data_IF_311661161067
#
_entry.id   IF_311661161067
#
_cell.length_a   1.000
_cell.length_b   1.000
_cell.length_c   1.000
_cell.angle_alpha   90.00
_cell.angle_beta   90.00
_cell.angle_gamma   90.00
#
_symmetry.space_group_name_H-M   'P 1'
#
loop_
_entity.id
_entity.type
_entity.pdbx_description
1 polymer ?
#
# COMPACT_ATOMS: atom_id res chain seq x y z
N UNK A 1 -9.12 5.13 9.30
CA UNK A 1 -9.34 5.68 8.22
C UNK A 1 -10.84 4.57 8.10
N UNK A 2 -10.17 3.22 7.47
CA UNK A 2 -11.58 2.52 7.19
C UNK A 2 -12.52 1.90 7.88
N UNK A 3 -12.36 1.90 9.10
CA UNK A 3 -13.33 1.17 10.36
C UNK A 3 -14.31 2.65 10.31
N UNK A 4 -14.19 4.13 9.86
CA UNK A 4 -15.02 5.03 10.17
C UNK A 4 -15.69 4.79 8.69
N UNK A 5 -15.04 4.93 7.41
CA UNK A 5 -15.72 4.13 6.58
C UNK A 5 -16.90 2.96 6.52
N UNK A 6 -17.06 1.81 7.31
CA UNK A 6 -17.82 1.06 7.55
C UNK A 6 -18.84 1.67 8.75
N UNK A 7 -18.29 2.51 9.73
CA UNK A 7 -19.58 2.69 10.59
C UNK A 7 -20.14 3.55 10.08
N UNK A 8 -19.84 4.46 9.07
CA UNK A 8 -20.92 6.02 8.53
C UNK A 8 -21.75 5.50 7.46
N UNK A 9 -21.28 4.19 6.97
CA UNK A 9 -22.26 3.48 5.65
C UNK A 9 -22.83 2.82 6.44
N UNK A 10 -22.56 2.16 7.42
CA UNK A 10 -23.93 1.70 8.23
C UNK A 10 -24.41 2.33 9.58
N UNK A 11 -25.13 3.55 9.56
CA UNK A 11 -26.02 4.33 10.25
C UNK A 11 -26.30 3.81 11.24
N UNK A 12 -27.21 2.61 11.32
CA UNK A 12 -27.56 2.25 12.61
C UNK A 12 -26.82 1.47 13.64
N UNK A 13 -25.65 0.84 12.54
CA UNK A 13 -24.55 0.34 14.01
C UNK A 13 -23.47 1.47 14.36
N UNK A 14 -23.42 2.77 13.37
CA UNK A 14 -22.77 3.97 14.80
C UNK A 14 -24.03 4.59 15.18
N UNK A 15 -24.91 4.95 15.14
CA UNK A 15 -26.43 5.36 15.96
C UNK A 15 -25.93 4.07 17.29
N UNK A 16 -26.56 2.70 17.28
CA UNK A 16 -25.66 1.96 18.48
C UNK A 16 -24.54 2.21 18.97
N UNK A 17 -23.53 2.24 18.55
CA UNK A 17 -22.38 2.53 19.24
C UNK A 17 -22.28 3.92 19.78
N UNK A 18 -22.84 4.95 19.06
CA UNK A 18 -22.78 6.17 19.77
C UNK A 18 -23.56 6.26 21.63
N UNK A 19 -25.23 5.38 21.27
CA UNK A 19 -25.71 5.50 22.31
C UNK A 19 -24.83 4.78 23.40
N UNK A 20 -24.22 3.51 23.09
CA UNK A 20 -23.30 3.05 24.17
C UNK A 20 -22.00 3.72 24.58
N UNK A 21 -21.53 4.42 24.14
CA UNK A 21 -20.49 5.63 24.31
C UNK A 21 -21.01 6.68 25.12
N UNK A 22 -21.87 7.39 24.42
CA UNK A 22 -22.51 8.48 25.54
C UNK A 22 -23.25 8.26 26.78
N UNK A 23 -23.64 7.02 26.72
CA UNK A 23 -24.16 6.20 28.04
C UNK A 23 -23.05 6.10 29.37
N UNK A 24 -21.84 5.67 28.45
CA UNK A 24 -20.89 5.34 29.41
C UNK A 24 -20.08 6.77 29.77
N UNK A 25 -19.94 7.82 29.09
CA UNK A 25 -19.33 9.34 28.79
C UNK A 25 -20.22 10.30 28.72
N UNK A 26 -20.66 10.91 29.29
CA UNK A 26 -22.10 11.67 29.53
C UNK A 26 -21.00 13.40 29.39
N UNK A 27 -20.09 13.38 28.98
CA UNK A 27 -19.37 14.44 29.17
C UNK A 27 -18.47 14.09 27.82
N UNK A 28 -18.49 14.20 26.66
CA UNK A 28 -17.73 13.77 25.51
C UNK A 28 -16.02 14.71 25.87
N UNK A 29 -16.55 15.89 26.45
CA UNK A 29 -14.24 16.36 26.44
C UNK A 29 -13.84 15.70 27.37
N UNK A 30 -14.31 14.88 28.13
CA UNK A 30 -13.52 13.80 29.18
C UNK A 30 -13.06 12.93 28.68
N UNK A 31 -12.10 12.74 28.05
CA UNK A 31 -11.50 11.13 27.27
C UNK A 31 -11.65 9.77 28.45
N UNK A 32 -12.30 8.70 27.64
CA UNK A 32 -12.71 7.47 28.43
C UNK A 32 -11.73 6.78 28.73
N UNK A 33 -11.11 6.48 29.44
CA UNK A 33 -9.97 5.54 30.35
C UNK A 33 -10.13 3.91 29.78
N UNK A 34 -9.15 3.55 29.01
CA UNK A 34 -9.03 2.19 28.90
C UNK A 34 -9.69 1.20 29.59
N UNK A 35 -9.77 1.34 30.80
CA UNK A 35 -10.16 0.72 31.80
C UNK A 35 -11.72 0.28 31.93
N UNK A 36 -12.14 1.66 31.32
CA UNK A 36 -13.83 1.72 30.90
C UNK A 36 -14.24 1.60 30.02
N UNK A 37 -13.65 1.94 28.09
CA UNK A 37 -14.10 1.05 27.24
C UNK A 37 -13.62 -0.43 27.23
N UNK A 38 -12.52 -1.46 27.82
CA UNK A 38 -13.14 -2.42 27.88
C UNK A 38 -13.82 -3.49 28.38
N UNK A 39 -15.11 -2.61 28.98
CA UNK A 39 -16.12 -3.17 29.71
C UNK A 39 -17.67 -2.89 28.71
N UNK A 40 -17.37 -2.02 27.85
CA UNK A 40 -18.03 -1.56 26.75
C UNK A 40 -18.10 -2.42 25.47
N UNK A 41 -19.48 -3.73 25.52
CA UNK A 41 -19.43 -5.41 24.58
C UNK A 41 -19.76 -4.33 23.68
N UNK A 42 -20.34 -3.30 23.15
CA UNK A 42 -20.39 -2.85 21.71
C UNK A 42 -19.26 -2.90 21.09
N UNK A 43 -18.49 -1.60 21.67
CA UNK A 43 -17.46 -0.67 21.28
C UNK A 43 -16.23 -2.00 21.34
N UNK A 44 -16.56 -3.10 21.64
CA UNK A 44 -15.69 -4.03 21.72
C UNK A 44 -16.06 -5.12 19.94
N UNK A 45 -17.11 -5.22 19.89
CA UNK A 45 -17.92 -6.00 19.17
C UNK A 45 -17.15 -5.47 17.62
N UNK A 46 -17.63 -3.93 17.46
CA UNK A 46 -17.13 -2.93 16.59
C UNK A 46 -15.56 -3.26 16.50
N UNK A 47 -14.69 -3.23 17.11
CA UNK A 47 -13.46 -2.99 17.08
C UNK A 47 -13.28 -4.85 16.35
N UNK A 48 -13.64 -5.38 16.94
CA UNK A 48 -13.66 -6.63 16.30
C UNK A 48 -13.74 -6.82 14.82
N UNK A 49 -14.85 -5.98 14.66
CA UNK A 49 -15.29 -6.69 13.09
C UNK A 49 -14.79 -5.64 12.10
N UNK A 50 -14.28 -4.22 12.63
CA UNK A 50 -13.44 -3.68 11.88
C UNK A 50 -12.19 -4.52 12.14
N UNK A 51 -11.24 -4.95 12.80
CA UNK A 51 -10.13 -5.57 12.28
C UNK A 51 -10.16 -7.31 11.40
N UNK A 52 -12.02 -7.66 12.04
CA UNK A 52 -11.94 -8.69 10.79
C UNK A 52 -11.75 -8.29 9.33
N UNK A 53 -12.38 -7.02 8.98
CA UNK A 53 -12.79 -6.53 7.44
C UNK A 53 -11.87 -6.11 6.83
N UNK A 54 -11.00 -5.38 7.94
CA UNK A 54 -9.61 -4.55 7.59
C UNK A 54 -8.75 -5.61 7.62
N UNK A 55 -8.25 -6.59 8.14
CA UNK A 55 -7.75 -7.54 8.66
C UNK A 55 -5.68 -7.14 7.88
N UNK A 56 -5.24 -6.44 9.36
CA UNK A 56 -4.31 -5.94 9.28
C UNK A 56 -3.16 -6.68 8.76
N UNK A 57 -3.03 -7.81 8.65
CA UNK A 57 -1.57 -8.18 8.76
C UNK A 57 -2.13 -9.81 6.98
N UNK A 58 -0.95 -9.39 5.83
CA UNK A 58 -1.88 -10.14 5.01
C UNK A 58 -0.26 -11.45 5.10
N UNK A 59 0.58 -12.02 5.55
CA UNK A 59 1.53 -12.85 5.02
C UNK A 59 1.40 -14.08 6.44
N UNK A 60 1.58 -15.21 5.46
CA UNK A 60 1.66 -16.49 6.26
C UNK A 60 0.86 -18.07 6.49
N UNK A 61 -0.54 -17.15 7.05
CA UNK A 61 -1.64 -17.90 6.65
C UNK A 61 -2.74 -16.94 5.91
N UNK A 62 -3.34 -17.47 5.20
CA UNK A 62 -4.59 -16.60 4.53
C UNK A 62 -5.56 -16.04 5.49
N UNK A 63 -5.10 -15.37 6.54
CA UNK A 63 -5.93 -14.60 7.50
C UNK A 63 -7.22 -13.92 7.20
N UNK A 64 -7.32 -13.61 5.74
CA UNK A 64 -8.72 -13.00 4.82
C UNK A 64 -9.46 -14.21 4.74
N UNK A 65 -9.25 -15.34 3.93
CA UNK A 65 -9.96 -16.30 3.64
C UNK A 65 -10.54 -17.06 4.81
N UNK A 66 -9.69 -17.18 6.15
CA UNK A 66 -9.99 -17.48 7.50
C UNK A 66 -11.50 -16.59 7.87
N UNK A 67 -10.96 -15.15 8.29
CA UNK A 67 -11.65 -13.91 8.48
C UNK A 67 -13.39 -13.59 7.66
N UNK A 68 -13.00 -14.09 6.40
CA UNK A 68 -14.30 -13.71 5.23
C UNK A 68 -14.86 -15.51 5.26
N UNK A 69 -14.40 -16.53 5.63
CA UNK A 69 -15.10 -18.24 5.41
C UNK A 69 -16.42 -18.69 5.76
N UNK A 70 -17.53 -18.27 4.90
CA UNK A 70 -19.29 -18.28 5.36
C UNK A 70 -19.40 -19.55 6.34
N UNK A 71 -18.49 -20.08 6.23
CA UNK A 71 -18.62 -21.49 7.26
C UNK A 71 -18.26 -21.04 8.77
N UNK A 72 -17.84 -19.93 9.19
CA UNK A 72 -17.11 -19.15 10.33
C UNK A 72 -18.17 -18.24 10.78
N UNK A 73 -18.09 -17.50 9.46
CA UNK A 73 -18.66 -15.94 9.38
C UNK A 73 -19.86 -15.72 8.71
N UNK A 74 -21.18 -15.99 9.69
CA UNK A 74 -21.97 -15.69 8.47
C UNK A 74 -22.45 -14.27 8.11
N UNK A 75 -22.37 -13.99 6.48
CA UNK A 75 -22.85 -13.36 5.73
C UNK A 75 -21.46 -12.16 6.36
N UNK A 76 -20.33 -12.72 5.37
CA UNK A 76 -19.22 -12.41 5.87
C UNK A 76 -18.42 -11.33 5.29
N UNK A 77 -19.41 -10.94 4.16
CA UNK A 77 -18.89 -9.96 3.62
C UNK A 77 -19.69 -8.37 3.98
N UNK A 78 -20.58 -8.66 5.12
CA UNK A 78 -21.05 -7.18 5.80
C UNK A 78 -20.70 -7.19 6.71
N UNK A 79 -20.62 -5.52 7.23
CA UNK A 79 -20.04 -5.38 8.37
C UNK A 79 -21.08 -5.53 9.58
N UNK A 80 -20.94 -6.30 10.19
CA UNK A 80 -22.08 -6.79 11.17
C UNK A 80 -21.83 -7.46 12.56
N UNK A 81 -21.00 -5.64 13.41
CA UNK A 81 -20.66 -6.31 14.94
C UNK A 81 -21.48 -7.07 15.48
N UNK A 82 -22.43 -7.45 15.30
CA UNK A 82 -23.42 -7.80 16.22
C UNK A 82 -23.10 -9.78 16.00
N UNK A 83 -22.34 -10.06 14.90
CA UNK A 83 -21.65 -11.34 15.32
C UNK A 83 -20.93 -11.95 16.81
N UNK A 84 -20.53 -11.02 16.91
CA UNK A 84 -19.39 -10.83 17.85
C UNK A 84 -20.39 -10.91 19.43
N UNK A 85 -21.60 -11.18 19.43
CA UNK A 85 -22.64 -10.84 20.61
C UNK A 85 -23.88 -12.26 20.35
N UNK A 86 -23.65 -12.68 19.80
CA UNK A 86 -24.75 -13.81 19.28
C UNK A 86 -24.25 -14.73 19.98
N UNK A 87 -25.55 -15.40 21.03
CA UNK A 87 -25.26 -15.90 22.18
C UNK A 87 -25.77 -17.83 21.16
N UNK A 88 -26.13 -16.99 20.24
CA UNK A 88 -27.12 -18.53 19.75
C UNK A 88 -26.14 -19.14 18.58
N UNK A 89 -25.21 -18.34 18.16
CA UNK A 89 -24.20 -18.96 16.87
C UNK A 89 -23.07 -18.12 17.36
N UNK A 90 -22.26 -18.80 18.24
CA UNK A 90 -21.22 -17.79 18.61
C UNK A 90 -20.14 -18.40 18.44
N UNK A 91 -18.62 -17.59 17.81
CA UNK A 91 -17.88 -17.78 16.89
C UNK A 91 -16.70 -18.18 17.76
N UNK A 92 -16.10 -19.08 17.69
CA UNK A 92 -14.87 -19.80 18.46
C UNK A 92 -13.80 -18.74 18.32
N UNK A 93 -13.93 -17.13 18.68
CA UNK A 93 -12.76 -16.97 19.09
C UNK A 93 -11.49 -16.90 18.93
N UNK A 94 -11.01 -18.23 20.02
CA UNK A 94 -10.25 -18.48 20.41
C UNK A 94 -9.32 -19.24 19.23
N UNK A 95 -10.36 -19.53 18.30
CA UNK A 95 -9.99 -20.48 16.89
C UNK A 95 -9.70 -19.72 15.58
N UNK A 96 -10.93 -18.68 15.49
CA UNK A 96 -10.87 -18.13 14.26
C UNK A 96 -10.93 -16.65 14.47
N UNK A 97 -10.72 -16.00 15.48
CA UNK A 97 -9.82 -14.45 15.50
C UNK A 97 -8.58 -14.32 15.28
N UNK A 98 -8.04 -13.99 14.49
CA UNK A 98 -6.67 -14.26 13.79
C UNK A 98 -6.11 -12.71 13.38
N UNK A 99 -6.64 -11.79 13.90
CA UNK A 99 -6.76 -10.60 13.21
C UNK A 99 -5.33 -9.61 13.62
N UNK A 100 -4.46 -10.44 14.72
CA UNK A 100 -3.12 -10.17 15.48
C UNK A 100 -2.46 -11.32 15.51
N UNK A 101 -2.57 -12.52 14.97
CA UNK A 101 -2.02 -13.69 14.68
C UNK A 101 -2.41 -14.40 16.10
N UNK A 102 -1.76 -15.62 16.13
CA UNK A 102 -1.83 -16.58 17.49
C UNK A 102 -0.54 -17.31 17.26
N UNK A 103 -0.68 -17.66 18.71
CA UNK A 103 0.40 -18.32 19.18
C UNK A 103 1.76 -17.84 19.68
N UNK A 104 2.75 -18.41 20.55
CA UNK A 104 4.11 -17.68 20.86
C UNK A 104 4.41 -16.59 20.09
N UNK A 105 4.32 -16.17 18.99
CA UNK A 105 4.78 -15.06 18.31
C UNK A 105 3.54 -14.18 17.47
N UNK A 106 2.48 -14.12 18.31
CA UNK A 106 1.43 -13.54 18.10
C UNK A 106 1.81 -11.89 18.20
N UNK A 107 1.33 -11.03 17.66
CA UNK A 107 1.72 -9.25 17.50
C UNK A 107 1.88 -8.79 18.72
N UNK A 108 3.38 -8.92 19.63
CA UNK A 108 3.54 -8.22 20.83
C UNK A 108 2.73 -6.85 20.61
N UNK A 109 2.68 -5.99 20.11
CA UNK A 109 1.56 -4.90 20.11
C UNK A 109 0.31 -5.11 20.81
N UNK A 110 -0.22 -5.68 20.42
CA UNK A 110 -1.88 -6.69 20.46
C UNK A 110 -2.50 -5.52 21.65
N UNK A 111 -2.09 -5.60 22.64
CA UNK A 111 -2.46 -4.82 24.00
C UNK A 111 -2.71 -3.32 23.98
N UNK A 112 -1.65 -2.70 23.16
CA UNK A 112 -1.50 -1.49 23.40
C UNK A 112 -2.34 -0.78 21.96
N UNK A 113 -2.12 -1.60 20.42
CA UNK A 113 -2.75 -1.75 19.96
C UNK A 113 -4.69 -1.60 20.11
N UNK A 114 -4.84 -2.55 20.77
CA UNK A 114 -6.51 -2.30 21.24
C UNK A 114 -6.52 -1.30 21.87
N UNK A 115 -5.56 -0.28 22.78
CA UNK A 115 -5.90 0.28 23.73
C UNK A 115 -6.33 1.55 23.08
N UNK A 116 -5.36 1.99 22.10
CA UNK A 116 -5.02 2.81 20.78
C UNK A 116 -6.06 3.05 19.93
N UNK A 117 -6.82 1.80 19.09
CA UNK A 117 -8.04 2.02 18.87
C UNK A 117 -9.16 2.25 19.35
N UNK A 118 -9.40 1.63 20.49
CA UNK A 118 -10.31 1.63 21.28
C UNK A 118 -10.56 3.22 21.83
N UNK A 119 -9.72 4.34 22.23
CA UNK A 119 -9.72 5.49 22.50
C UNK A 119 -9.42 6.34 21.78
N UNK A 120 -9.29 6.47 20.50
CA UNK A 120 -9.07 6.87 19.34
C UNK A 120 -10.51 6.84 19.09
N UNK A 121 -11.64 5.63 18.54
CA UNK A 121 -12.73 5.37 18.29
C UNK A 121 -13.67 5.76 19.29
N UNK A 122 -13.15 5.92 20.26
CA UNK A 122 -14.69 6.43 21.34
C UNK A 122 -14.52 7.39 21.18
N UNK A 123 -13.49 8.50 21.07
CA UNK A 123 -13.17 10.06 21.35
C UNK A 123 -13.63 10.56 19.52
N UNK A 124 -13.16 10.17 18.91
CA UNK A 124 -13.64 10.86 17.39
C UNK A 124 -15.01 10.68 17.41
N UNK A 125 -15.86 9.20 17.53
CA UNK A 125 -17.24 9.21 17.33
C UNK A 125 -18.01 10.10 18.62
N UNK A 126 -17.43 10.31 19.66
CA UNK A 126 -18.27 11.12 20.98
C UNK A 126 -18.66 12.74 20.53
N UNK A 127 -17.14 12.88 19.73
CA UNK A 127 -16.88 14.69 19.75
C UNK A 127 -17.23 15.22 18.28
N UNK A 128 -17.32 14.34 17.32
CA UNK A 128 -17.36 14.95 15.71
C UNK A 128 -18.61 13.58 15.41
N UNK A 129 -19.08 14.81 14.25
CA UNK A 129 -19.67 14.12 13.19
C UNK A 129 -19.53 13.76 11.78
N UNK A 130 -19.11 12.60 11.47
CA UNK A 130 -18.79 12.53 10.29
C UNK A 130 -19.74 12.25 9.01
N UNK A 131 -19.31 12.65 7.89
CA UNK A 131 -20.09 12.85 6.49
C UNK A 131 -19.45 11.98 5.41
N UNK A 132 -19.33 10.95 5.03
CA UNK A 132 -18.91 10.46 4.01
C UNK A 132 -18.89 11.67 2.76
N UNK A 133 -18.32 11.77 2.22
CA UNK A 133 -17.32 12.95 1.26
C UNK A 133 -16.77 12.36 0.04
N UNK A 134 -17.65 12.35 -1.51
CA UNK A 134 -17.05 11.40 -2.56
C UNK A 134 -16.14 10.52 -2.57
N UNK A 135 -16.88 8.94 -1.46
CA UNK A 135 -15.86 7.96 -1.54
C UNK A 135 -17.13 6.85 -2.55
N UNK A 136 -16.15 6.37 -2.86
CA UNK A 136 -16.94 4.98 -3.46
C UNK A 136 -16.04 3.90 -3.26
N UNK A 137 -16.76 2.58 -3.37
CA UNK A 137 -16.19 1.54 -2.54
C UNK A 137 -14.99 0.83 -3.60
N UNK A 138 -15.35 1.19 -5.12
CA UNK A 138 -13.88 0.76 -5.71
C UNK A 138 -13.05 1.06 -6.00
N UNK A 139 -12.60 2.74 -5.30
CA UNK A 139 -12.12 3.44 -5.61
C UNK A 139 -11.25 4.09 -4.00
N UNK A 140 -11.62 3.83 -2.74
CA UNK A 140 -11.42 4.14 -1.38
C UNK A 140 -11.60 3.42 -0.68
N UNK A 141 -11.80 2.11 -0.68
CA UNK A 141 -12.09 1.39 0.46
C UNK A 141 -11.98 0.19 0.12
N UNK A 142 -11.88 -0.73 -1.24
CA UNK A 142 -11.26 -1.90 -1.54
C UNK A 142 -9.86 -2.31 -1.08
N UNK A 143 -10.30 -3.17 -0.36
CA UNK A 143 -8.56 -3.44 0.46
C UNK A 143 -7.52 -3.82 -1.04
N UNK A 144 -6.46 -2.93 -0.67
CA UNK A 144 -5.14 -3.32 -2.18
C UNK A 144 -4.85 -4.81 -1.42
N UNK A 145 -4.56 -6.03 -2.22
CA UNK A 145 -3.57 -7.17 -1.86
C UNK A 145 -2.01 -6.96 -1.55
N UNK A 146 -1.49 -6.03 -1.54
CA UNK A 146 -0.06 -5.35 -1.97
C UNK A 146 0.33 -4.44 -0.76
N UNK A 147 -0.11 -5.07 0.56
CA UNK A 147 0.67 -4.68 1.47
C UNK A 147 1.29 -5.74 2.55
N UNK A 148 2.26 -5.61 3.27
CA UNK A 148 2.45 -6.11 4.36
C UNK A 148 1.39 -6.07 5.44
N UNK A 149 0.57 -4.75 5.73
CA UNK A 149 -0.84 -4.30 6.42
C UNK A 149 -1.32 -4.33 5.22
N UNK A 150 -2.55 -4.56 5.62
CA UNK A 150 -3.93 -3.91 5.07
C UNK A 150 -4.37 -2.56 4.79
N UNK A 151 -4.15 -2.18 3.85
CA UNK A 151 -4.77 -0.74 3.71
C UNK A 151 -5.75 -0.49 2.55
N UNK A 152 -6.56 0.69 2.87
CA UNK A 152 -7.49 1.18 1.29
C UNK A 152 -6.78 1.27 0.14
N UNK A 153 -7.69 0.74 -0.99
CA UNK A 153 -7.44 1.28 -2.12
C UNK A 153 -6.56 2.81 -2.35
N UNK A 154 -5.47 2.51 -3.67
CA UNK A 154 -5.08 3.35 -3.67
C UNK A 154 -5.56 4.59 -4.14
N UNK A 155 -5.13 5.98 -3.17
CA UNK A 155 -6.35 6.88 -4.00
C UNK A 155 -7.18 7.84 -2.60
N UNK A 156 -7.08 6.87 -1.75
CA UNK A 156 -8.51 7.54 -0.35
C UNK A 156 -7.39 9.37 0.08
N UNK A 157 -8.52 10.11 -0.51
CA UNK A 157 -8.01 11.59 0.00
C UNK A 157 -8.45 11.70 1.74
N UNK A 158 -7.30 12.22 2.45
CA UNK A 158 -7.61 13.13 3.29
C UNK A 158 -7.06 14.27 3.52
N UNK A 159 -7.46 15.49 3.44
CA UNK A 159 -6.84 16.28 3.38
C UNK A 159 -6.43 17.06 4.63
N UNK A 160 -5.02 17.14 4.89
CA UNK A 160 -4.40 17.81 5.92
C UNK A 160 -3.55 18.97 5.28
N UNK A 161 -3.63 20.00 4.61
CA UNK A 161 -3.04 20.77 4.14
C UNK A 161 -1.85 22.08 5.63
N UNK A 162 -0.89 21.97 4.78
CA UNK A 162 -0.34 23.52 5.81
C UNK A 162 0.22 24.53 4.43
N UNK A 163 0.32 25.29 4.40
CA UNK A 163 0.56 26.87 3.05
C UNK A 163 1.90 26.80 2.67
N UNK A 164 2.58 26.46 1.68
CA UNK A 164 3.77 27.75 1.53
C UNK A 164 4.41 26.76 -0.20
N UNK A 165 3.70 27.52 -0.74
CA UNK A 165 4.84 27.81 -2.36
C UNK A 165 5.29 26.81 -2.73
N UNK A 166 4.59 26.27 -4.21
CA UNK A 166 4.89 26.82 -5.24
C UNK A 166 4.02 26.57 -6.93
N UNK A 167 4.18 27.77 -7.35
CA UNK A 167 3.42 27.87 -8.54
C UNK A 167 2.99 26.17 -9.68
N UNK A 168 1.84 25.44 -9.34
CA UNK A 168 1.44 24.47 -9.66
C UNK A 168 2.24 23.87 -11.20
N UNK A 169 2.49 23.00 -11.10
CA UNK A 169 3.52 22.30 -12.33
C UNK A 169 1.96 21.96 -12.48
N UNK A 170 1.81 21.34 -14.20
CA UNK A 170 0.65 21.28 -14.71
C UNK A 170 0.85 19.38 -14.46
N UNK A 171 0.66 18.77 -13.82
CA UNK A 171 0.28 17.35 -13.48
C UNK A 171 -0.20 16.26 -14.45
N UNK A 172 -0.19 16.79 -16.04
CA UNK A 172 -1.06 16.00 -16.70
C UNK A 172 0.13 15.33 -17.79
N UNK A 173 1.13 15.59 -18.00
CA UNK A 173 2.37 15.58 -18.47
C UNK A 173 3.28 13.81 -18.45
N UNK A 174 2.49 13.27 -18.59
CA UNK A 174 3.71 11.66 -18.82
C UNK A 174 4.68 11.63 -19.50
N UNK A 175 4.34 12.48 -20.50
CA UNK A 175 5.57 13.04 -21.70
C UNK A 175 6.69 13.17 -21.35
N UNK A 176 6.51 14.73 -20.05
CA UNK A 176 7.65 15.12 -19.27
C UNK A 176 8.41 14.32 -18.57
N UNK A 177 7.80 13.38 -17.70
CA UNK A 177 8.56 12.59 -17.05
C UNK A 177 9.52 11.40 -17.73
N UNK A 178 8.75 10.88 -18.78
CA UNK A 178 9.49 10.01 -19.77
C UNK A 178 10.60 11.09 -20.91
N UNK A 179 10.59 11.75 -21.10
CA UNK A 179 11.13 12.67 -21.62
C UNK A 179 12.56 13.20 -20.77
N UNK A 180 12.08 13.58 -19.22
CA UNK A 180 13.05 13.84 -18.19
C UNK A 180 14.28 12.67 -18.33
N UNK A 181 13.68 11.61 -18.36
CA UNK A 181 14.66 10.30 -17.62
C UNK A 181 15.06 9.86 -19.04
N UNK A 182 14.56 9.70 -20.27
CA UNK A 182 15.18 9.04 -21.60
C UNK A 182 16.02 10.38 -22.25
N UNK A 183 15.40 11.14 -22.89
CA UNK A 183 15.62 12.30 -23.27
C UNK A 183 17.19 12.81 -23.48
N UNK A 184 18.20 12.73 -21.83
CA UNK A 184 18.96 13.58 -21.76
C UNK A 184 20.72 12.67 -22.12
N UNK A 185 20.46 11.54 -23.39
CA UNK A 185 21.68 11.36 -23.64
C UNK A 185 22.62 10.35 -22.53
N UNK A 186 22.33 10.46 -21.66
CA UNK A 186 23.57 9.79 -20.84
C UNK A 186 23.39 8.54 -20.17
N UNK A 187 22.12 7.64 -20.23
CA UNK A 187 22.08 6.32 -20.97
C UNK A 187 21.81 5.45 -19.04
N UNK A 188 22.72 4.63 -19.28
CA UNK A 188 23.33 3.99 -18.23
C UNK A 188 24.25 5.00 -16.83
N UNK A 189 25.28 5.79 -17.42
CA UNK A 189 25.82 6.82 -16.47
C UNK A 189 24.34 7.60 -15.67
N UNK A 190 23.40 8.39 -16.34
CA UNK A 190 22.66 8.91 -15.85
C UNK A 190 21.61 7.73 -14.65
N UNK A 191 21.19 6.78 -15.35
CA UNK A 191 20.66 6.04 -14.44
C UNK A 191 20.68 5.11 -13.20
N UNK A 192 22.35 5.27 -13.30
CA UNK A 192 22.56 3.94 -12.02
C UNK A 192 24.14 4.84 -11.87
N UNK A 193 24.81 5.84 -11.90
CA UNK A 193 25.90 6.38 -11.33
C UNK A 193 25.32 8.01 -10.46
N UNK A 194 25.68 8.07 -9.70
CA UNK A 194 25.34 8.98 -8.13
C UNK A 194 26.10 10.00 -9.15
N UNK A 195 24.77 11.36 -8.84
CA UNK A 195 24.81 12.42 -10.03
C UNK A 195 24.54 13.39 -8.78
N UNK A 196 25.33 14.34 -8.33
CA UNK A 196 24.69 15.64 -7.66
C UNK A 196 24.16 16.31 -8.41
N UNK A 197 24.50 16.58 -9.76
CA UNK A 197 23.50 17.74 -10.85
C UNK A 197 22.63 16.82 -11.22
N UNK A 198 22.13 15.53 -11.59
CA UNK A 198 21.21 14.74 -10.98
C UNK A 198 20.52 14.82 -10.35
N UNK A 199 20.63 14.20 -8.94
CA UNK A 199 19.97 15.00 -7.66
C UNK A 199 19.11 15.88 -7.70
N UNK A 200 20.11 17.08 -7.84
CA UNK A 200 19.28 18.63 -7.58
C UNK A 200 17.97 18.52 -8.57
N UNK A 201 18.11 18.10 -9.61
CA UNK A 201 16.95 18.28 -11.17
C UNK A 201 16.11 17.46 -10.37
N UNK A 202 16.05 16.17 -9.97
CA UNK A 202 15.31 15.42 -9.48
C UNK A 202 14.82 15.90 -8.45
N UNK A 203 15.18 16.75 -7.56
CA UNK A 203 14.05 17.17 -6.40
C UNK A 203 13.10 18.83 -6.91
N UNK A 204 13.17 18.95 -7.72
CA UNK A 204 12.04 19.17 -8.63
C UNK A 204 11.14 18.82 -9.24
N UNK A 205 11.06 17.14 -9.40
CA UNK A 205 10.11 16.58 -9.31
C UNK A 205 9.17 15.75 -8.00
N UNK A 206 9.52 16.37 -6.67
CA UNK A 206 9.26 15.92 -5.55
C UNK A 206 7.52 15.65 -5.52
N UNK A 207 7.11 17.14 -6.41
CA UNK A 207 5.51 17.35 -6.10
C UNK A 207 4.85 15.56 -7.00
N UNK A 208 5.10 15.49 -7.57
CA UNK A 208 5.00 14.50 -8.91
C UNK A 208 5.24 12.96 -8.12
N UNK A 209 6.17 12.66 -7.21
CA UNK A 209 6.48 12.03 -6.55
C UNK A 209 5.74 11.70 -5.25
N UNK A 210 5.14 12.35 -4.94
CA UNK A 210 4.00 13.11 -3.56
C UNK A 210 2.58 12.78 -4.15
N UNK A 211 2.50 13.30 -5.62
CA UNK A 211 0.80 12.96 -6.35
C UNK A 211 1.11 11.44 -6.36
N UNK A 212 2.36 10.88 -7.54
CA UNK A 212 2.12 9.65 -7.42
C UNK A 212 2.05 8.36 -5.95
N UNK A 213 2.66 8.68 -5.18
CA UNK A 213 2.75 8.14 -3.66
C UNK A 213 0.98 8.26 -3.32
N UNK A 214 0.64 9.61 -3.44
CA UNK A 214 -0.46 9.36 -2.63
C UNK A 214 -2.02 8.88 -4.00
N UNK A 215 -1.56 8.43 -5.07
CA UNK A 215 -2.37 8.00 -6.00
C UNK A 215 -3.49 8.56 -6.93
N UNK A 216 -3.00 9.61 -7.00
CA UNK A 216 -3.58 10.99 -7.88
C UNK A 216 -2.93 10.78 -9.11
N UNK A 217 -1.99 10.40 -9.49
CA UNK A 217 -1.73 10.15 -10.69
C UNK A 217 -2.17 8.64 -11.34
N UNK A 218 -2.97 7.93 -10.42
CA UNK A 218 -3.13 6.41 -10.55
C UNK A 218 -3.94 6.55 -12.50
N UNK A 219 -4.56 7.14 -13.05
CA UNK A 219 -5.19 7.22 -13.91
C UNK A 219 -3.74 6.68 -15.14
N UNK A 220 -3.13 7.20 -15.11
CA UNK A 220 -1.56 7.44 -15.93
C UNK A 220 -1.43 5.24 -16.27
N UNK A 221 -1.82 4.63 -15.32
CA UNK A 221 -1.38 3.27 -15.17
C UNK A 221 -2.18 2.55 -15.98
N UNK A 222 -3.48 3.33 -17.48
CA UNK A 222 -4.01 2.70 -18.28
C UNK A 222 -3.62 2.88 -19.40
N UNK A 223 -2.19 3.33 -19.33
CA UNK A 223 -1.74 3.21 -21.04
C UNK A 223 0.00 2.47 -20.48
N UNK A 224 0.86 2.14 -21.67
CA UNK A 224 1.82 1.70 -21.55
C UNK A 224 2.87 2.78 -21.01
N UNK A 225 3.16 3.46 -21.39
CA UNK A 225 4.09 5.26 -21.03
C UNK A 225 3.26 5.77 -20.03
N UNK A 226 2.22 5.67 -19.31
CA UNK A 226 1.73 6.10 -18.08
C UNK A 226 2.20 5.43 -16.80
N UNK A 227 2.24 3.89 -16.91
CA UNK A 227 2.74 2.81 -16.00
C UNK A 227 4.10 2.90 -15.81
N UNK A 228 4.91 3.37 -16.58
CA UNK A 228 6.41 3.54 -17.21
C UNK A 228 6.51 4.72 -16.32
N UNK A 229 5.87 5.84 -16.60
CA UNK A 229 5.48 7.21 -15.55
C UNK A 229 5.55 6.96 -14.13
N UNK A 230 4.86 6.67 -14.05
CA UNK A 230 4.51 5.62 -12.79
C UNK A 230 5.57 5.23 -11.68
N UNK A 231 6.17 4.31 -12.71
CA UNK A 231 7.18 3.47 -12.27
C UNK A 231 8.39 4.36 -11.60
N UNK A 232 8.91 4.85 -12.81
CA UNK A 232 10.35 5.92 -12.27
C UNK A 232 9.81 6.85 -11.31
N UNK A 233 8.58 7.75 -11.55
CA UNK A 233 8.00 8.20 -10.16
C UNK A 233 8.15 7.82 -8.78
N UNK A 234 7.34 6.26 -8.41
CA UNK A 234 7.57 5.30 -7.32
C UNK A 234 8.89 4.52 -7.18
N UNK A 235 9.50 4.17 -8.26
CA UNK A 235 10.83 3.49 -7.80
C UNK A 235 12.10 4.12 -8.17
N UNK A 236 12.02 4.92 -9.05
CA UNK A 236 13.63 5.64 -9.72
C UNK A 236 13.81 6.76 -8.73
N UNK A 237 12.89 7.99 -8.95
CA UNK A 237 13.37 9.33 -8.57
C UNK A 237 13.17 9.28 -6.96
N UNK A 238 12.27 8.62 -6.14
CA UNK A 238 13.00 8.62 -4.96
C UNK A 238 14.74 8.01 -4.83
N UNK A 239 15.03 7.25 -5.15
CA UNK A 239 16.58 7.02 -5.00
C UNK A 239 17.61 9.02 -5.30
N UNK A 240 16.94 9.19 -5.83
CA UNK A 240 17.84 10.36 -6.05
C UNK A 240 17.18 11.32 -5.71
N UNK A 241 15.84 11.84 -4.59
CA UNK A 241 15.10 12.76 -3.70
C UNK A 241 15.78 12.79 -2.51
N UNK A 242 15.43 11.42 -2.25
CA UNK A 242 15.35 11.16 -0.76
C UNK A 242 16.42 10.56 -0.47
N UNK A 243 17.93 10.13 -0.87
CA UNK A 243 19.03 9.50 -1.12
C UNK A 243 19.56 10.25 0.56
N UNK A 244 20.27 8.56 1.11
CA UNK A 244 20.58 8.66 2.44
C UNK A 244 19.32 8.47 3.64
N UNK A 245 17.93 8.59 3.35
CA UNK A 245 17.04 8.62 4.16
C UNK A 245 16.40 7.25 4.01
N UNK A 246 15.36 7.17 5.00
CA UNK A 246 14.16 5.89 4.62
C UNK A 246 13.35 5.95 4.46
N UNK A 247 13.16 7.19 3.79
CA UNK A 247 11.98 7.39 2.21
C UNK A 247 12.51 7.33 0.89
N UNK A 248 13.02 6.94 0.87
CA UNK A 248 14.02 5.97 -0.48
C UNK A 248 12.65 5.07 -1.19
N UNK A 249 12.46 4.13 0.01
CA UNK A 249 12.08 2.66 0.06
C UNK A 249 10.24 2.94 0.22
N UNK A 250 9.87 4.39 0.52
CA UNK A 250 8.33 4.39 1.23
C UNK A 250 7.46 3.79 0.24
N UNK A 251 7.96 3.61 -1.48
CA UNK A 251 7.05 3.70 -2.36
C UNK A 251 7.28 2.14 -2.95
N UNK A 252 8.35 1.50 -2.89
CA UNK A 252 8.87 0.39 -3.14
C UNK A 252 7.29 -1.03 -3.32
N UNK A 253 6.67 -0.96 -2.30
CA UNK A 253 5.48 -1.77 -2.11
C UNK A 253 4.60 -1.41 -3.52
N UNK A 254 4.04 -0.05 -3.68
CA UNK A 254 3.33 0.47 -4.93
C UNK A 254 4.14 -0.10 -5.93
N UNK A 255 5.92 0.68 -6.30
CA UNK A 255 6.01 0.22 -7.40
C UNK A 255 6.11 -1.12 -7.83
N UNK A 256 6.41 -2.29 -6.75
CA UNK A 256 5.71 -3.87 -6.90
C UNK A 256 4.67 -4.09 -7.57
N UNK A 257 3.70 -3.45 -6.91
CA UNK A 257 2.21 -3.59 -7.38
C UNK A 257 2.00 -3.37 -8.75
N UNK A 258 2.49 -2.76 -9.00
CA UNK A 258 2.52 -1.61 -10.07
C UNK A 258 2.87 -2.15 -11.43
N UNK A 259 4.07 -2.65 -11.30
CA UNK A 259 4.87 -3.80 -12.13
C UNK A 259 4.47 -5.09 -12.01
N UNK A 260 4.23 -5.53 -11.41
CA UNK A 260 3.04 -7.17 -11.29
C UNK A 260 2.00 -7.03 -12.31
N UNK A 261 1.41 -6.11 -11.74
CA UNK A 261 0.21 -6.21 -12.69
C UNK A 261 0.46 -5.43 -14.34
N UNK A 262 1.50 -4.40 -14.70
CA UNK A 262 1.79 -4.34 -15.82
C UNK A 262 2.04 -5.59 -16.83
N UNK A 263 2.84 -6.33 -15.92
CA UNK A 263 3.65 -7.54 -16.32
C UNK A 263 2.73 -8.53 -16.69
N UNK A 264 1.29 -8.91 -15.54
CA UNK A 264 0.64 -9.55 -15.97
C UNK A 264 -0.24 -9.31 -17.00
N UNK A 265 -1.01 -8.00 -17.12
CA UNK A 265 -1.11 -7.51 -18.47
C UNK A 265 -0.82 -7.73 -20.07
N UNK A 266 0.85 -7.91 -19.84
CA UNK A 266 2.05 -7.87 -20.91
C UNK A 266 1.92 -6.57 -21.20
N UNK A 267 1.80 -5.43 -20.58
CA UNK A 267 1.93 -3.71 -20.89
C UNK A 267 3.23 -3.69 -20.89
N UNK A 268 4.12 -4.05 -20.33
CA UNK A 268 5.65 -3.90 -20.45
C UNK A 268 5.91 -4.17 -21.63
N UNK A 269 5.72 -5.08 -22.38
CA UNK A 269 6.23 -5.47 -24.25
C UNK A 269 5.40 -4.48 -25.05
N UNK A 270 4.66 -3.79 -24.40
CA UNK A 270 4.31 -2.15 -25.06
C UNK A 270 5.59 -0.98 -25.45
N UNK A 271 6.75 -1.33 -24.56
CA UNK A 271 7.17 0.09 -24.35
C UNK A 271 8.66 -0.73 -25.05
N UNK A 272 9.40 0.29 -25.76
CA UNK A 272 10.93 -0.19 -26.67
C UNK A 272 11.61 -0.79 -25.66
N UNK A 273 12.12 -2.23 -25.98
CA UNK A 273 12.98 -3.18 -24.98
C UNK A 273 13.96 -2.08 -24.06
N UNK A 274 14.85 -1.25 -23.87
CA UNK A 274 15.25 -1.01 -23.00
C UNK A 274 14.85 -0.13 -21.93
N UNK A 275 12.80 0.58 -22.31
CA UNK A 275 12.05 0.88 -21.03
C UNK A 275 11.76 -0.07 -20.22
N UNK A 276 11.46 -1.31 -20.83
CA UNK A 276 11.11 -2.54 -19.85
C UNK A 276 12.03 -2.73 -18.38
N UNK A 277 13.42 -2.57 -18.58
CA UNK A 277 14.09 -3.10 -17.56
C UNK A 277 13.40 -2.24 -16.28
N UNK A 278 12.96 -1.23 -16.42
CA UNK A 278 12.33 -0.32 -15.38
C UNK A 278 10.92 -0.84 -14.80
N UNK A 279 10.39 -2.05 -15.51
CA UNK A 279 9.41 -2.98 -15.02
C UNK A 279 9.46 -4.05 -13.90
N UNK A 280 10.87 -4.01 -14.45
CA UNK A 280 11.20 -5.15 -13.50
C UNK A 280 12.22 -4.81 -12.42
N UNK A 281 12.76 -3.35 -12.15
CA UNK A 281 13.61 -2.95 -11.41
C UNK A 281 12.70 -3.41 -10.34
N UNK A 282 11.54 -2.89 -9.96
CA UNK A 282 10.62 -2.91 -8.11
C UNK A 282 11.06 -4.57 -8.23
N UNK A 283 10.53 -5.67 -9.17
CA UNK A 283 11.01 -7.13 -8.41
C UNK A 283 12.40 -7.29 -8.02
N UNK A 284 13.25 -6.74 -8.60
CA UNK A 284 15.12 -6.99 -8.22
C UNK A 284 14.72 -6.35 -6.70
N UNK A 285 14.54 -5.19 -6.54
CA UNK A 285 14.34 -4.30 -5.33
C UNK A 285 13.70 -5.12 -4.23
N UNK A 286 13.08 -6.15 -4.23
CA UNK A 286 12.30 -7.48 -3.34
C UNK A 286 13.47 -8.19 -2.94
N UNK A 287 13.83 -8.35 -1.44
CA UNK A 287 14.19 -9.31 -0.22
C UNK A 287 13.41 -10.32 -0.49
N UNK A 288 13.61 -10.67 -1.44
CA UNK A 288 12.58 -12.24 -1.72
C UNK A 288 13.56 -12.80 -2.66
N UNK A 289 13.69 -13.81 -2.25
CA UNK A 289 14.27 -14.91 -3.57
C UNK A 289 14.16 -15.79 -4.70
N UNK A 290 12.36 -15.58 -4.32
CA UNK A 290 11.34 -15.86 -5.26
C UNK A 290 11.30 -14.65 -6.18
N UNK A 291 11.43 -13.53 -6.03
CA UNK A 291 11.32 -12.27 -6.48
C UNK A 291 12.78 -12.08 -7.15
N UNK A 292 13.39 -12.49 -6.95
CA UNK A 292 14.74 -12.53 -7.79
C UNK A 292 15.11 -13.58 -8.06
N UNK A 293 14.52 -14.77 -8.03
CA UNK A 293 14.69 -15.80 -9.86
C UNK A 293 13.43 -15.26 -10.62
N UNK A 294 12.44 -14.79 -10.42
CA UNK A 294 11.23 -14.38 -11.20
C UNK A 294 12.06 -12.86 -12.15
N UNK A 295 12.55 -11.83 -11.62
CA UNK A 295 13.42 -10.77 -12.32
C UNK A 295 14.52 -11.52 -13.10
N UNK A 296 15.42 -12.36 -12.43
CA UNK A 296 16.30 -13.05 -13.51
C UNK A 296 15.70 -13.34 -14.70
N UNK A 297 14.58 -14.40 -14.44
CA UNK A 297 13.86 -14.62 -15.80
C UNK A 297 13.41 -13.67 -16.70
N UNK A 298 12.90 -12.45 -16.22
CA UNK A 298 12.58 -11.75 -16.98
C UNK A 298 13.67 -10.78 -18.04
N UNK A 299 15.23 -10.74 -17.47
CA UNK A 299 16.31 -10.00 -17.51
C UNK A 299 16.35 -11.35 -18.92
N UNK A 300 16.60 -12.02 -18.50
CA UNK A 300 17.22 -13.12 -19.36
C UNK A 300 15.92 -13.49 -20.68
N UNK A 301 15.44 -12.90 -20.80
CA UNK A 301 13.88 -12.91 -21.91
C UNK A 301 14.60 -11.28 -22.65
N UNK A 302 15.00 -10.28 -21.91
CA UNK A 302 14.90 -9.11 -22.37
C UNK A 302 16.38 -9.06 -23.65
N UNK A 303 17.45 -9.75 -22.78
CA UNK A 303 18.66 -10.08 -23.52
C UNK A 303 18.29 -11.11 -24.36
N UNK A 304 17.60 -12.21 -24.52
CA UNK A 304 17.23 -13.19 -25.96
C UNK A 304 16.40 -12.84 -27.35
N UNK A 305 15.56 -11.25 -26.45
CA UNK A 305 14.83 -10.75 -27.60
C UNK A 305 16.08 -8.97 -28.08
N UNK A 306 17.45 -9.12 -27.28
CA UNK A 306 18.18 -8.26 -28.41
C UNK A 306 19.09 -8.89 -29.65
N UNK A 307 18.70 -7.81 -30.73
CA UNK A 307 20.09 -8.80 -31.45
C UNK A 307 21.85 -8.50 -31.06
N UNK A 308 22.47 -9.81 -31.29
CA UNK A 308 23.36 -10.00 -30.42
C UNK A 308 24.54 -9.01 -31.58
N UNK A 309 25.17 -8.71 -30.17
CA UNK A 309 26.26 -7.62 -30.62
C UNK A 309 25.84 -6.23 -30.90
N UNK A 310 24.52 -5.92 -30.39
CA UNK A 310 24.08 -4.47 -30.74
C UNK A 310 25.19 -3.58 -29.21
N UNK A 311 24.80 -2.31 -29.44
CA UNK A 311 24.42 -1.97 -28.15
C UNK A 311 23.86 -2.01 -26.98
N UNK A 312 21.89 -2.17 -27.76
CA UNK A 312 21.30 -2.81 -26.85
C UNK A 312 21.53 -4.13 -25.70
N UNK A 313 21.90 -5.15 -26.58
CA UNK A 313 22.49 -6.47 -26.44
C UNK A 313 23.57 -6.30 -25.07
N UNK A 314 24.50 -5.49 -25.09
CA UNK A 314 25.29 -4.89 -23.88
C UNK A 314 24.71 -4.43 -23.59
N UNK A 315 24.06 -3.55 -22.92
CA UNK A 315 23.28 -2.66 -22.10
C UNK A 315 22.29 -3.85 -21.23
N UNK A 316 21.42 -4.69 -21.87
CA UNK A 316 20.44 -5.92 -21.24
C UNK A 316 21.37 -6.97 -20.70
N UNK A 317 22.80 -7.09 -21.25
CA UNK A 317 24.04 -8.14 -20.66
C UNK A 317 23.57 -7.76 -19.20
N UNK A 318 24.74 -6.26 -19.03
CA UNK A 318 25.00 -5.73 -17.62
C UNK A 318 23.94 -5.77 -16.65
N UNK A 319 23.12 -5.41 -17.34
CA UNK A 319 21.48 -5.51 -16.47
C UNK A 319 21.35 -7.03 -15.86
N UNK A 320 21.01 -7.81 -16.80
CA UNK A 320 21.11 -9.47 -16.41
C UNK A 320 22.13 -9.97 -15.37
N UNK A 321 23.49 -9.38 -15.81
CA UNK A 321 24.61 -9.29 -14.50
C UNK A 321 24.10 -9.04 -12.84
N UNK A 322 23.48 -7.42 -13.50
CA UNK A 322 23.61 -7.01 -11.96
C UNK A 322 22.17 -7.80 -11.61
N UNK A 323 20.94 -8.15 -12.34
CA UNK A 323 20.29 -9.25 -11.80
C UNK A 323 20.89 -10.25 -11.09
N UNK A 324 21.60 -10.58 -11.63
CA UNK A 324 22.19 -12.19 -10.46
C UNK A 324 23.03 -11.83 -9.84
N UNK A 325 23.72 -10.71 -9.48
CA UNK A 325 24.03 -10.40 -8.49
C UNK A 325 23.32 -10.15 -7.16
N UNK A 326 22.06 -9.28 -7.79
CA UNK A 326 20.85 -9.49 -6.61
C UNK A 326 20.50 -10.79 -5.95
N UNK A 327 20.38 -12.15 -6.65
CA UNK A 327 20.49 -13.43 -7.13
C UNK A 327 20.95 -13.78 -5.88
N UNK A 328 22.53 -13.12 -6.21
CA UNK A 328 23.33 -14.24 -5.27
C UNK A 328 23.57 -13.58 -3.73
N UNK A 329 23.04 -12.27 -4.19
CA UNK A 329 23.32 -11.83 -2.62
C UNK A 329 22.48 -12.19 -1.42
N UNK A 330 20.97 -11.89 -1.92
CA UNK A 330 19.58 -12.49 -1.24
C UNK A 330 19.82 -14.18 -1.30
N UNK A 331 20.12 -14.90 -2.00
CA UNK A 331 20.54 -16.10 -1.83
C UNK A 331 21.67 -16.64 -0.52
N UNK A 332 22.44 -15.81 -0.56
CA UNK A 332 23.93 -15.46 0.61
C UNK A 332 23.20 -15.08 2.05
N UNK A 333 22.37 -14.17 2.06
CA UNK A 333 21.77 -13.37 3.13
C UNK A 333 20.15 -13.35 3.58
N UNK A 334 19.14 -13.85 2.79
CA UNK A 334 17.78 -13.76 3.30
C UNK A 334 17.26 -12.46 2.38
#
# INVERSE_FOLDING_TARGET
MLGMYYLHSNPDVLGRLRMELDKANPDPEVDLTFKILNKLPYLRAVMKEILRITFPTAISVNHRNILFDQAVFYEPDMFKPERWLDDKNPIDEKRYYVAFGKGGRSCPGKEFATQLIQTTLASLIQRFKFEIIETSWEKDVVASHESILTAPAFGSREDLSRHGDTQPRDFSNISEVLSFWFDHGEGLEKWFKPSLTVDAECGSWEPFVSAARSGSLSPWAQTADGTLALLLLLDQLPHNIYCGTPQVYSSDPQALSLSLDAIARGVDNEVPLERQMFFYLPIMHQESLLAQVGSLGLYQGMVARAEEGTEMHKLLDEALRMAQLHVDTIRRFG
#
